data_IF_349145794830
#
_entry.id   IF_349145794830
#
_cell.length_a   1.000
_cell.length_b   1.000
_cell.length_c   1.000
_cell.angle_alpha   90.00
_cell.angle_beta   90.00
_cell.angle_gamma   90.00
#
_symmetry.space_group_name_H-M   'P 1'
#
loop_
_entity.id
_entity.type
_entity.pdbx_description
1 polymer ?
#
# COMPACT_ATOMS: atom_id res chain seq x y z
N UNK A 1 12.43 -64.49 26.17
CA UNK A 1 11.90 -63.41 25.10
C UNK A 1 12.57 -62.78 25.43
N UNK A 2 13.85 -62.13 24.20
CA UNK A 2 14.15 -62.85 22.84
C UNK A 2 13.54 -62.29 22.22
N UNK A 3 13.06 -62.00 20.89
CA UNK A 3 15.07 -61.50 20.10
C UNK A 3 15.02 -60.40 19.55
N UNK A 4 15.96 -59.67 18.91
CA UNK A 4 17.34 -59.70 18.88
C UNK A 4 18.00 -60.18 17.53
N UNK A 5 19.01 -60.00 16.98
CA UNK A 5 20.34 -59.90 15.87
C UNK A 5 19.36 -59.59 14.30
N UNK A 6 20.14 -58.36 13.45
CA UNK A 6 21.61 -58.54 13.28
C UNK A 6 21.82 -57.56 12.18
N UNK A 7 23.43 -57.50 11.76
CA UNK A 7 23.55 -56.62 10.84
C UNK A 7 23.97 -57.19 9.63
N UNK A 8 24.70 -56.24 8.24
CA UNK A 8 25.59 -56.50 7.29
C UNK A 8 25.06 -57.34 6.38
N UNK A 9 25.81 -57.43 5.05
CA UNK A 9 26.81 -56.83 4.15
C UNK A 9 26.61 -56.17 2.92
N UNK A 10 27.83 -55.31 2.42
CA UNK A 10 27.66 -55.11 1.46
C UNK A 10 27.95 -55.34 -0.16
N UNK A 11 27.94 -54.99 -1.19
CA UNK A 11 28.54 -55.10 -2.29
C UNK A 11 28.12 -54.38 -3.72
N UNK A 12 29.24 -53.94 -4.33
CA UNK A 12 29.40 -53.58 -5.65
C UNK A 12 30.00 -54.27 -6.83
N UNK A 13 29.87 -54.52 -8.14
CA UNK A 13 31.15 -53.59 -8.97
C UNK A 13 30.72 -52.94 -10.52
N UNK A 14 31.32 -52.57 -10.69
CA UNK A 14 31.19 -51.53 -12.25
C UNK A 14 31.19 -52.93 -13.58
N UNK A 15 30.94 -52.39 -14.46
CA UNK A 15 31.89 -52.68 -15.99
C UNK A 15 31.10 -51.69 -16.88
N UNK A 16 31.66 -50.43 -18.02
CA UNK A 16 32.32 -50.66 -19.17
C UNK A 16 31.18 -51.06 -19.96
N UNK A 17 31.63 -50.65 -21.31
CA UNK A 17 31.85 -49.21 -22.38
C UNK A 17 31.04 -47.84 -22.23
N UNK A 18 30.78 -47.18 -23.20
CA UNK A 18 31.38 -47.17 -24.17
C UNK A 18 31.36 -45.45 -25.38
N UNK A 19 32.09 -45.18 -26.38
CA UNK A 19 32.08 -44.07 -26.74
C UNK A 19 30.95 -43.81 -28.35
N UNK A 20 30.76 -42.50 -28.29
CA UNK A 20 31.00 -42.03 -29.85
C UNK A 20 30.34 -40.00 -29.33
N UNK A 21 30.61 -39.36 -30.39
CA UNK A 21 31.06 -38.06 -30.38
C UNK A 21 29.25 -37.41 -31.19
N UNK A 22 29.32 -36.24 -30.67
CA UNK A 22 27.97 -35.38 -31.40
C UNK A 22 28.36 -33.89 -30.72
N UNK A 23 28.81 -33.32 -31.71
CA UNK A 23 29.09 -31.76 -31.72
C UNK A 23 27.83 -30.91 -32.50
N UNK A 24 27.03 -30.55 -31.41
CA UNK A 24 25.71 -29.86 -31.85
C UNK A 24 25.40 -28.82 -30.65
N UNK A 25 26.19 -28.34 -30.53
CA UNK A 25 25.81 -26.94 -29.87
C UNK A 25 25.11 -25.79 -30.59
N UNK A 26 23.95 -26.04 -30.82
CA UNK A 26 22.69 -25.17 -31.28
C UNK A 26 22.30 -24.24 -29.99
N UNK A 27 22.96 -23.04 -29.49
CA UNK A 27 22.98 -21.92 -28.96
C UNK A 27 21.31 -21.66 -29.93
N UNK A 28 20.40 -22.22 -29.72
CA UNK A 28 19.29 -22.04 -29.22
C UNK A 28 19.57 -20.50 -28.41
N UNK A 29 19.28 -19.33 -28.91
CA UNK A 29 19.38 -17.89 -28.90
C UNK A 29 17.66 -17.50 -28.03
N UNK A 30 17.51 -18.50 -27.13
CA UNK A 30 16.49 -17.85 -26.31
C UNK A 30 16.30 -16.30 -26.16
N UNK A 31 15.67 -15.26 -27.21
CA UNK A 31 15.04 -14.01 -27.51
C UNK A 31 14.03 -14.08 -26.04
N UNK A 32 14.62 -14.22 -24.47
CA UNK A 32 13.27 -13.81 -24.14
C UNK A 32 13.34 -12.55 -24.13
N UNK A 33 11.90 -12.44 -25.21
CA UNK A 33 10.53 -11.52 -24.95
C UNK A 33 9.94 -10.96 -23.15
N UNK A 34 11.18 -9.86 -22.25
CA UNK A 34 10.73 -9.65 -21.47
C UNK A 34 9.86 -8.74 -21.43
N UNK A 35 8.49 -9.61 -21.93
CA UNK A 35 7.17 -8.48 -21.61
C UNK A 35 7.21 -7.77 -20.80
N UNK A 36 7.54 -5.91 -20.70
CA UNK A 36 8.05 -5.37 -19.81
C UNK A 36 6.41 -5.10 -19.65
N UNK A 37 6.26 -4.90 -18.60
CA UNK A 37 4.32 -4.61 -17.72
C UNK A 37 4.64 -3.53 -18.22
N UNK A 38 4.17 -2.76 -19.50
CA UNK A 38 3.29 -1.36 -19.01
C UNK A 38 2.21 -0.93 -18.37
N UNK A 39 3.13 0.00 -17.47
CA UNK A 39 1.74 0.71 -16.33
C UNK A 39 1.67 2.09 -17.19
N UNK A 40 0.80 2.66 -16.93
CA UNK A 40 -0.15 3.95 -17.20
C UNK A 40 -0.79 4.15 -15.71
N UNK A 41 -0.75 6.21 -15.56
CA UNK A 41 -1.72 6.62 -15.12
C UNK A 41 -2.77 7.58 -15.70
N UNK A 42 -3.65 7.06 -15.53
CA UNK A 42 -5.33 7.74 -16.33
C UNK A 42 -6.27 8.30 -15.15
N UNK A 43 -6.69 9.13 -15.19
CA UNK A 43 -7.97 10.15 -14.69
C UNK A 43 -8.82 8.96 -14.25
N UNK A 44 -9.26 9.08 -13.32
CA UNK A 44 -10.60 8.21 -12.99
C UNK A 44 -11.87 8.53 -13.82
N UNK A 45 -12.39 7.42 -14.67
CA UNK A 45 -13.72 7.64 -15.78
C UNK A 45 -14.90 6.72 -15.20
N UNK A 46 -15.79 6.79 -15.62
CA UNK A 46 -17.18 6.48 -15.29
C UNK A 46 -17.11 4.43 -15.58
N UNK A 47 -16.37 4.15 -16.74
CA UNK A 47 -16.33 2.98 -17.01
C UNK A 47 -14.64 2.18 -16.18
N UNK A 48 -14.12 2.90 -15.86
CA UNK A 48 -13.14 2.62 -14.52
C UNK A 48 -13.89 1.64 -13.34
N UNK A 49 -15.56 2.43 -12.70
CA UNK A 49 -16.03 2.20 -11.65
C UNK A 49 -16.23 1.29 -10.96
N UNK A 50 -16.26 -0.25 -11.83
CA UNK A 50 -16.77 -1.23 -11.12
C UNK A 50 -15.09 -1.86 -10.86
N UNK A 51 -14.26 -1.82 -11.58
CA UNK A 51 -12.82 -2.15 -10.73
C UNK A 51 -12.36 -1.51 -9.57
N UNK A 52 -12.56 -0.27 -9.64
CA UNK A 52 -12.80 0.51 -8.33
C UNK A 52 -12.92 0.37 -7.19
N UNK A 53 -14.32 -0.38 -7.46
CA UNK A 53 -15.42 -0.87 -6.70
C UNK A 53 -14.94 -1.74 -5.60
N UNK A 54 -14.36 -3.04 -6.93
CA UNK A 54 -13.90 -4.05 -6.14
C UNK A 54 -12.56 -3.98 -5.57
N UNK A 55 -11.37 -2.79 -5.64
CA UNK A 55 -10.52 -2.58 -4.98
C UNK A 55 -11.03 -1.96 -3.51
N UNK A 56 -11.71 -0.77 -3.61
CA UNK A 56 -12.30 -0.43 -2.65
C UNK A 56 -13.18 -1.56 -1.44
N UNK A 57 -13.63 -2.81 -1.58
CA UNK A 57 -13.97 -3.74 -1.27
C UNK A 57 -13.27 -4.64 -0.31
N UNK A 58 -11.76 -4.47 -0.56
CA UNK A 58 -10.76 -5.03 0.06
C UNK A 58 -10.55 -4.50 1.52
N UNK A 59 -10.67 -2.81 1.76
CA UNK A 59 -11.02 -2.21 2.52
C UNK A 59 -11.93 -2.41 3.66
N UNK A 60 -13.22 -2.47 3.16
CA UNK A 60 -14.56 -1.92 3.03
C UNK A 60 -14.56 -1.04 4.52
N UNK A 61 -13.78 0.65 4.24
CA UNK A 61 -13.73 1.49 4.86
C UNK A 61 -14.58 2.46 4.66
N UNK A 62 -15.20 2.39 3.42
CA UNK A 62 -16.20 3.60 2.69
C UNK A 62 -16.60 2.87 2.00
N UNK A 63 -18.44 3.19 1.51
CA UNK A 63 -18.88 2.72 0.85
C UNK A 63 -18.14 2.64 -0.98
N UNK A 64 -18.74 1.00 -1.80
CA UNK A 64 -17.85 1.00 -3.25
C UNK A 64 -19.03 1.11 -4.25
N UNK A 65 -20.23 2.01 -3.93
CA UNK A 65 -21.28 2.25 -4.60
C UNK A 65 -20.73 3.54 -5.56
N UNK A 66 -21.41 3.23 -7.01
CA UNK A 66 -21.32 4.39 -7.70
C UNK A 66 -21.52 6.28 -7.62
N UNK A 67 -22.83 5.94 -6.74
CA UNK A 67 -22.98 7.27 -6.06
C UNK A 67 -21.91 7.67 -4.76
N UNK A 68 -21.08 6.85 -4.42
CA UNK A 68 -19.84 7.02 -3.90
C UNK A 68 -18.80 7.83 -4.38
N UNK A 69 -18.73 6.61 -5.22
CA UNK A 69 -17.42 7.21 -6.40
C UNK A 69 -17.59 8.37 -6.87
N UNK A 70 -18.76 8.78 -7.23
CA UNK A 70 -19.07 10.26 -8.14
C UNK A 70 -18.45 11.38 -7.01
N UNK A 71 -18.50 11.09 -5.45
CA UNK A 71 -17.56 12.33 -5.08
C UNK A 71 -16.94 12.24 -4.92
N UNK A 72 -15.52 11.67 -5.42
CA UNK A 72 -14.09 11.64 -5.47
C UNK A 72 -13.70 12.50 -6.73
N UNK A 73 -12.62 13.90 -6.57
CA UNK A 73 -12.08 14.27 -6.82
C UNK A 73 -10.60 14.28 -7.22
N UNK A 74 -10.22 14.97 -8.22
CA UNK A 74 -9.07 14.63 -8.29
C UNK A 74 -8.44 13.50 -8.32
N UNK A 75 -8.74 11.92 -8.94
CA UNK A 75 -8.60 11.08 -8.92
C UNK A 75 -8.32 10.33 -10.30
N UNK A 76 -7.46 9.20 -9.40
CA UNK A 76 -6.25 8.69 -10.89
C UNK A 76 -6.32 7.23 -10.46
N UNK A 77 -6.13 6.39 -11.25
CA UNK A 77 -5.89 4.80 -11.35
C UNK A 77 -4.91 4.81 -11.86
N UNK A 78 -3.99 3.83 -11.54
CA UNK A 78 -2.62 3.05 -12.58
C UNK A 78 -3.44 1.71 -13.17
N UNK A 79 -3.57 1.43 -14.29
CA UNK A 79 -3.98 0.70 -15.56
C UNK A 79 -2.14 -0.41 -16.17
N UNK A 80 -2.80 -1.75 -16.53
CA UNK A 80 -1.86 -2.04 -16.79
C UNK A 80 -2.74 -3.12 -18.06
N UNK A 81 -2.78 -1.91 -19.35
CA UNK A 81 -3.77 -2.41 -20.67
C UNK A 81 -5.39 -2.12 -20.09
N UNK A 82 -6.34 -3.77 -19.51
CA UNK A 82 -7.48 -3.01 -19.20
C UNK A 82 -7.37 -3.69 -17.91
N UNK A 83 -6.72 -4.06 -17.57
CA UNK A 83 -6.57 -4.10 -15.69
C UNK A 83 -6.36 -2.84 -14.49
N UNK A 84 -7.34 -2.22 -14.08
CA UNK A 84 -7.59 -1.19 -13.49
C UNK A 84 -6.31 -2.32 -11.54
N UNK A 85 -5.07 -1.50 -11.37
CA UNK A 85 -4.78 -2.28 -10.25
C UNK A 85 -3.73 -1.39 -9.15
N UNK A 86 -4.53 0.27 -9.44
CA UNK A 86 -4.71 0.76 -8.26
C UNK A 86 -5.43 2.36 -8.46
N UNK A 87 -6.21 2.70 -7.72
CA UNK A 87 -6.70 3.61 -7.10
C UNK A 87 -6.43 4.51 -6.21
N UNK A 88 -6.69 5.95 -6.14
CA UNK A 88 -6.12 6.98 -5.50
C UNK A 88 -7.11 8.49 -5.72
N UNK A 89 -7.76 9.00 -4.66
CA UNK A 89 -8.02 10.62 -4.86
C UNK A 89 -8.42 10.77 -3.80
N UNK A 90 -9.26 12.27 -3.68
CA UNK A 90 -9.57 12.97 -2.91
C UNK A 90 -11.30 13.33 -2.48
N UNK A 91 -11.36 13.00 -1.18
CA UNK A 91 -12.99 13.21 -0.89
C UNK A 91 -13.12 14.47 -0.06
N UNK A 92 -14.13 15.13 -0.20
CA UNK A 92 -14.08 16.80 0.58
C UNK A 92 -15.15 16.15 1.78
N UNK A 93 -14.87 16.19 3.29
CA UNK A 93 -15.13 15.94 4.15
C UNK A 93 -16.82 15.76 4.29
N UNK A 94 -17.02 17.57 4.32
CA UNK A 94 -18.61 17.43 4.24
C UNK A 94 -19.71 16.16 3.54
N UNK A 95 -18.91 16.47 2.45
CA UNK A 95 -19.47 15.65 1.33
C UNK A 95 -19.82 13.87 1.91
N UNK A 96 -18.92 13.69 2.30
CA UNK A 96 -18.69 12.44 3.02
C UNK A 96 -19.68 11.86 4.32
N UNK A 97 -19.55 12.90 4.85
CA UNK A 97 -19.97 12.54 6.53
C UNK A 97 -21.22 11.70 6.74
N UNK A 98 -22.22 12.17 5.59
CA UNK A 98 -24.04 11.29 5.73
C UNK A 98 -23.51 9.89 5.09
N UNK A 99 -22.60 9.48 4.44
CA UNK A 99 -22.78 8.14 3.74
C UNK A 99 -21.82 7.20 3.86
N UNK A 100 -21.00 7.79 4.94
CA UNK A 100 -20.11 6.70 5.43
C UNK A 100 -20.54 5.81 7.24
N UNK A 101 -19.85 5.07 6.99
CA UNK A 101 -20.01 4.55 8.74
C UNK A 101 -20.02 5.30 10.07
N UNK A 102 -20.76 5.12 10.77
CA UNK A 102 -20.48 5.70 11.98
C UNK A 102 -19.52 6.47 12.49
N UNK A 103 -18.69 5.03 13.13
CA UNK A 103 -17.66 5.17 13.68
C UNK A 103 -16.30 6.08 13.24
N UNK A 104 -16.44 5.98 11.62
CA UNK A 104 -15.49 7.02 10.77
C UNK A 104 -16.01 7.82 10.68
N UNK A 105 -16.92 8.29 11.19
CA UNK A 105 -17.88 10.04 11.30
C UNK A 105 -17.14 10.57 12.13
N UNK A 106 -17.61 9.87 13.28
CA UNK A 106 -16.90 10.20 14.58
C UNK A 106 -15.05 10.24 15.06
N UNK A 107 -14.35 9.70 14.45
CA UNK A 107 -13.41 9.76 14.07
C UNK A 107 -12.69 10.34 13.36
N UNK A 108 -13.45 10.99 12.24
CA UNK A 108 -12.86 12.27 11.31
C UNK A 108 -13.39 13.44 12.12
N UNK A 109 -13.93 13.60 12.55
CA UNK A 109 -14.79 14.65 13.73
C UNK A 109 -13.93 14.92 14.58
N UNK A 110 -13.54 14.11 15.44
CA UNK A 110 -12.47 14.03 16.79
C UNK A 110 -11.47 14.16 16.34
N UNK A 111 -10.70 13.75 15.49
CA UNK A 111 -9.44 14.22 14.72
C UNK A 111 -9.30 15.68 14.16
N UNK A 112 -10.39 15.80 13.33
CA UNK A 112 -10.53 17.50 13.11
C UNK A 112 -10.53 18.59 14.24
N UNK A 113 -11.37 18.51 15.24
CA UNK A 113 -11.33 18.86 16.45
C UNK A 113 -10.36 19.14 17.26
N UNK A 114 -9.53 17.91 17.56
CA UNK A 114 -7.99 17.61 18.27
C UNK A 114 -6.88 19.27 17.40
N UNK A 115 -7.20 19.34 15.97
CA UNK A 115 -7.10 20.94 15.50
C UNK A 115 -7.72 21.86 15.33
N UNK A 116 -8.18 21.91 16.03
CA UNK A 116 -8.91 23.02 16.22
C UNK A 116 -8.26 24.28 16.45
N UNK A 117 -7.17 24.12 17.71
CA UNK A 117 -6.34 24.82 17.92
C UNK A 117 -5.37 25.43 17.06
N UNK A 118 -5.25 25.21 15.77
CA UNK A 118 -4.98 25.52 14.11
C UNK A 118 -6.19 26.21 13.65
N UNK A 119 -6.98 26.54 14.04
CA UNK A 119 -8.67 27.14 13.28
C UNK A 119 -8.61 26.54 11.85
N UNK A 120 -8.20 25.04 11.81
CA UNK A 120 -8.80 24.29 10.79
C UNK A 120 -10.06 23.87 10.56
N UNK A 121 -10.95 24.44 9.43
CA UNK A 121 -12.27 24.31 9.68
C UNK A 121 -12.61 22.82 8.22
N UNK A 122 -13.83 22.04 9.04
CA UNK A 122 -14.19 21.31 8.53
C UNK A 122 -14.31 21.08 6.50
N UNK A 123 -14.40 22.65 6.23
CA UNK A 123 -14.60 22.41 4.86
C UNK A 123 -13.51 23.05 4.04
N UNK A 124 -12.27 22.77 4.75
CA UNK A 124 -10.87 22.77 4.15
C UNK A 124 -10.80 21.64 4.36
N UNK A 125 -11.00 20.56 4.90
CA UNK A 125 -10.20 19.56 5.19
C UNK A 125 -10.79 18.47 3.88
N UNK A 126 -10.08 17.55 2.79
CA UNK A 126 -10.37 16.38 2.37
C UNK A 126 -9.73 15.09 3.10
N UNK A 127 -10.54 14.06 2.43
CA UNK A 127 -9.98 12.72 2.91
C UNK A 127 -8.57 12.31 1.76
N UNK A 128 -7.92 12.11 2.34
CA UNK A 128 -7.27 11.24 0.78
C UNK A 128 -6.93 9.87 0.86
N UNK A 129 -7.47 8.90 0.38
CA UNK A 129 -7.69 7.56 0.09
C UNK A 129 -7.27 7.17 -1.22
N UNK A 130 -6.50 5.33 -0.88
CA UNK A 130 -6.03 4.98 -2.09
C UNK A 130 -5.99 3.46 -1.60
N UNK A 131 -6.06 2.58 -2.55
CA UNK A 131 -5.86 1.40 -2.63
C UNK A 131 -5.52 0.64 -3.86
N UNK A 132 -4.83 -0.33 -3.87
CA UNK A 132 -3.99 -1.34 -4.78
C UNK A 132 -4.24 -2.64 -4.62
N UNK A 133 -3.97 -3.38 -5.72
CA UNK A 133 -3.37 -4.64 -5.77
C UNK A 133 -2.08 -4.74 -4.99
N UNK A 134 -1.48 -6.26 -4.79
CA UNK A 134 -0.82 -6.68 -3.76
C UNK A 134 0.75 -6.36 -5.01
N UNK A 135 2.02 -6.10 -4.28
CA UNK A 135 3.13 -6.27 -5.04
C UNK A 135 3.25 -5.26 -6.06
N UNK A 136 3.07 -4.74 -5.87
CA UNK A 136 3.20 -2.97 -7.45
C UNK A 136 4.79 -2.89 -6.98
N UNK A 137 5.34 -2.31 -8.09
CA UNK A 137 6.22 -1.08 -8.14
C UNK A 137 6.05 0.08 -7.39
N UNK A 138 6.98 0.17 -6.28
CA UNK A 138 6.92 1.58 -5.47
C UNK A 138 7.38 2.71 -6.64
N UNK A 139 7.62 2.67 -7.89
CA UNK A 139 8.02 3.80 -8.97
C UNK A 139 6.45 3.94 -9.68
N UNK A 140 5.79 3.03 -9.60
CA UNK A 140 4.41 2.97 -10.58
C UNK A 140 3.44 3.76 -9.14
N UNK A 141 3.61 3.31 -7.82
CA UNK A 141 2.80 3.93 -6.51
C UNK A 141 3.09 5.22 -6.96
N UNK A 142 4.73 5.90 -6.64
CA UNK A 142 5.30 6.98 -6.68
C UNK A 142 4.43 7.99 -7.90
N UNK A 143 4.94 7.40 -9.21
CA UNK A 143 3.72 8.10 -10.08
C UNK A 143 2.68 8.63 -10.24
N UNK A 144 1.69 7.50 -9.58
CA UNK A 144 0.14 7.89 -9.31
C UNK A 144 0.42 9.25 -8.32
N UNK A 145 0.90 9.41 -7.36
CA UNK A 145 0.74 10.48 -6.19
C UNK A 145 1.46 11.45 -6.80
N UNK A 146 2.51 11.50 -7.77
CA UNK A 146 2.84 12.29 -8.56
C UNK A 146 2.21 13.29 -9.61
N UNK A 147 1.04 12.18 -10.03
CA UNK A 147 -0.09 12.88 -10.48
C UNK A 147 -1.04 13.65 -10.40
N UNK A 148 -1.27 13.50 -9.31
CA UNK A 148 -2.48 14.16 -8.60
C UNK A 148 -2.23 16.12 -8.42
N UNK A 149 -2.59 16.79 -8.72
CA UNK A 149 -3.13 18.36 -8.67
C UNK A 149 -3.45 18.50 -7.17
N UNK A 150 -2.47 19.06 -6.65
CA UNK A 150 -2.35 19.21 -4.97
C UNK A 150 -2.78 20.60 -4.84
N UNK A 151 -3.21 21.62 -5.83
CA UNK A 151 -3.00 22.68 -5.82
C UNK A 151 -4.24 23.19 -4.66
N UNK A 152 -5.45 22.85 -5.24
CA UNK A 152 -7.01 23.42 -4.28
C UNK A 152 -6.90 22.72 -2.34
N UNK A 153 -6.15 21.51 -2.27
CA UNK A 153 -6.20 20.90 -1.09
C UNK A 153 -5.54 21.56 -0.26
N UNK A 154 -6.08 22.38 1.52
CA UNK A 154 -5.22 23.10 2.08
C UNK A 154 -4.94 21.72 3.52
N UNK A 155 -5.70 21.27 3.44
CA UNK A 155 -5.87 19.95 4.56
C UNK A 155 -5.83 18.86 3.83
N UNK A 156 -5.24 17.79 4.46
CA UNK A 156 -5.35 16.47 4.27
C UNK A 156 -5.29 15.44 5.44
N UNK A 157 -6.71 14.36 5.52
CA UNK A 157 -6.72 13.06 6.44
C UNK A 157 -6.20 12.09 5.41
N UNK A 158 -4.95 11.63 5.30
CA UNK A 158 -4.59 10.32 4.68
C UNK A 158 -5.25 9.33 5.45
N UNK A 159 -5.50 8.16 5.02
CA UNK A 159 -6.04 7.00 5.42
C UNK A 159 -4.59 5.59 5.29
N UNK A 160 -4.18 5.41 6.14
CA UNK A 160 -3.40 3.85 6.50
C UNK A 160 -4.23 2.78 6.49
N UNK A 161 -4.05 1.97 6.39
CA UNK A 161 -4.40 0.37 6.65
C UNK A 161 -3.24 0.18 8.01
N UNK A 162 -3.46 -0.22 8.78
CA UNK A 162 -2.18 -0.79 10.15
C UNK A 162 -3.02 -2.29 10.23
N UNK A 163 -1.95 -3.10 10.74
CA UNK A 163 -1.10 -4.39 11.03
C UNK A 163 -0.99 -3.85 12.69
N UNK A 164 -1.71 -4.76 13.92
CA UNK A 164 -0.52 -4.62 14.73
C UNK A 164 0.64 -5.71 15.14
N UNK A 165 1.42 -5.18 15.64
CA UNK A 165 2.90 -5.84 16.02
C UNK A 165 3.22 -7.08 16.80
N UNK A 166 4.09 -8.11 16.46
CA UNK A 166 4.10 -8.98 17.92
C UNK A 166 5.38 -8.28 18.50
N UNK A 167 5.74 -8.78 19.84
CA UNK A 167 6.75 -8.02 20.49
C UNK A 167 7.87 -8.29 20.25
N UNK A 168 8.30 -9.21 19.38
CA UNK A 168 9.68 -9.31 18.65
C UNK A 168 9.47 -8.45 17.77
N UNK A 169 8.51 -8.16 16.98
CA UNK A 169 8.47 -7.49 15.77
C UNK A 169 8.55 -5.88 16.18
N UNK A 170 8.40 -5.21 17.41
CA UNK A 170 8.23 -4.21 17.74
C UNK A 170 10.01 -3.91 17.80
N UNK A 171 10.45 -4.79 19.05
CA UNK A 171 11.60 -4.53 19.43
C UNK A 171 12.88 -4.59 18.12
N UNK A 172 12.52 -4.86 16.54
CA UNK A 172 13.72 -5.31 15.84
C UNK A 172 13.01 -3.47 15.02
N UNK A 173 11.86 -3.24 15.02
CA UNK A 173 11.27 -1.77 14.42
C UNK A 173 11.78 -0.78 15.07
N UNK A 174 11.92 -0.98 16.46
CA UNK A 174 12.68 0.32 17.38
C UNK A 174 14.85 0.10 17.21
N UNK A 175 15.14 -1.16 16.23
CA UNK A 175 16.49 -0.95 16.35
C UNK A 175 16.76 -0.58 14.76
N UNK A 176 15.47 -0.84 13.95
CA UNK A 176 16.01 0.05 12.86
C UNK A 176 15.47 1.39 12.54
N UNK A 177 13.94 1.72 13.09
CA UNK A 177 13.76 3.35 12.74
C UNK A 177 13.69 3.68 14.35
N UNK A 178 14.90 4.58 14.81
CA UNK A 178 14.65 5.18 16.30
C UNK A 178 13.92 6.31 16.66
N UNK A 179 14.10 6.61 14.83
CA UNK A 179 13.44 8.43 15.14
C UNK A 179 11.86 8.16 15.21
N UNK A 180 11.13 7.15 15.32
CA UNK A 180 9.60 6.77 15.31
C UNK A 180 9.06 6.25 17.46
N UNK A 181 8.10 6.72 17.64
CA UNK A 181 7.72 6.14 18.50
C UNK A 181 7.14 5.08 19.09
N UNK A 182 8.28 4.42 20.27
CA UNK A 182 7.50 2.22 20.20
C UNK A 182 5.66 2.43 20.04
N UNK A 183 4.94 3.54 20.24
CA UNK A 183 3.75 3.54 20.69
C UNK A 183 3.08 3.44 18.62
N UNK A 184 3.96 4.20 17.95
CA UNK A 184 3.21 3.96 16.55
C UNK A 184 3.51 2.32 15.69
N UNK A 185 4.95 2.34 16.02
CA UNK A 185 5.59 1.21 15.88
C UNK A 185 4.86 -0.08 16.16
N UNK A 186 4.20 0.11 17.33
CA UNK A 186 2.94 -0.91 17.41
C UNK A 186 1.86 -1.49 16.79
N UNK A 187 1.71 -0.62 15.77
CA UNK A 187 1.30 -1.05 14.53
C UNK A 187 2.16 -0.47 13.18
N UNK A 188 2.70 -1.17 12.35
CA UNK A 188 2.85 -0.73 11.15
C UNK A 188 1.99 -0.79 10.49
N UNK A 189 1.81 0.09 9.31
CA UNK A 189 1.05 0.27 8.20
C UNK A 189 1.60 -0.85 7.31
N UNK A 190 0.47 -1.70 6.19
CA UNK A 190 0.19 -2.55 5.62
C UNK A 190 1.56 -2.18 3.97
N UNK A 191 1.13 -0.64 3.98
CA UNK A 191 1.38 -0.51 2.24
C UNK A 191 2.87 0.30 3.33
N UNK A 192 3.68 0.17 2.82
CA UNK A 192 5.64 0.06 2.94
C UNK A 192 5.99 1.58 3.39
N UNK A 193 5.83 2.16 3.09
CA UNK A 193 5.76 3.66 2.47
C UNK A 193 4.93 4.34 3.54
N UNK A 194 3.87 3.91 3.53
CA UNK A 194 3.04 4.74 4.68
C UNK A 194 3.50 5.59 5.98
N UNK A 195 4.91 4.55 6.11
CA UNK A 195 5.94 4.65 7.23
C UNK A 195 6.03 6.08 7.71
N UNK A 196 6.62 6.86 6.42
CA UNK A 196 6.80 8.02 6.17
C UNK A 196 5.89 8.76 6.92
N UNK A 197 4.81 8.64 6.72
CA UNK A 197 3.77 9.36 7.48
C UNK A 197 3.91 9.74 8.92
N UNK A 198 4.67 8.70 9.75
CA UNK A 198 4.92 8.85 11.47
C UNK A 198 5.63 10.38 11.60
N UNK A 199 6.59 10.82 10.39
CA UNK A 199 7.11 12.01 10.74
C UNK A 199 6.41 12.87 10.32
N UNK A 200 5.46 13.33 9.74
CA UNK A 200 4.55 13.90 8.61
C UNK A 200 3.09 14.47 8.92
N UNK A 201 2.76 15.05 10.28
CA UNK A 201 1.40 14.82 10.43
C UNK A 201 1.36 16.13 11.65
N UNK A 202 0.18 16.53 11.27
CA UNK A 202 -0.63 17.63 12.36
C UNK A 202 -1.12 16.95 13.61
N UNK A 203 -1.69 15.74 13.49
CA UNK A 203 -2.42 14.95 13.87
C UNK A 203 -3.20 13.81 13.69
N UNK A 204 -3.10 12.39 14.88
CA UNK A 204 -3.34 11.23 14.17
C UNK A 204 -4.25 10.45 15.14
N UNK A 205 -5.45 9.43 14.33
CA UNK A 205 -6.04 8.89 15.01
C UNK A 205 -6.24 7.68 14.70
N UNK A 206 -6.25 6.44 15.46
CA UNK A 206 -6.32 4.63 14.87
C UNK A 206 -7.91 4.57 15.46
N UNK A 207 -8.24 3.26 14.55
CA UNK A 207 -9.51 3.22 14.40
C UNK A 207 -9.40 1.28 13.96
N UNK A 208 -10.32 0.77 14.84
CA UNK A 208 -10.55 -0.36 14.25
C UNK A 208 -11.82 -0.28 13.40
N UNK A 209 -12.42 -1.51 12.48
CA UNK A 209 -13.63 -1.17 11.60
C UNK A 209 -13.10 -1.96 10.88
N UNK A 210 -14.32 -3.04 11.09
CA UNK A 210 -14.62 -3.97 9.77
C UNK A 210 -13.22 -5.08 9.30
N UNK A 211 -13.16 -5.71 10.68
CA UNK A 211 -11.59 -6.78 11.00
C UNK A 211 -10.18 -5.76 10.74
N UNK A 212 -10.58 -5.03 10.10
CA UNK A 212 -9.48 -4.09 9.71
C UNK A 212 -8.84 -2.92 10.88
N UNK A 213 -7.69 -2.23 11.00
CA UNK A 213 -7.38 -1.37 11.72
C UNK A 213 -6.58 -0.12 11.01
N UNK A 214 -7.57 1.09 11.08
CA UNK A 214 -6.74 1.78 10.27
C UNK A 214 -5.95 3.15 10.85
N UNK A 215 -5.23 3.70 10.96
CA UNK A 215 -4.48 5.13 11.44
C UNK A 215 -5.10 6.43 9.99
N UNK A 216 -5.62 7.18 10.59
CA UNK A 216 -6.21 8.91 10.25
C UNK A 216 -4.91 9.80 10.61
N UNK A 217 -4.14 10.08 9.55
CA UNK A 217 -3.24 11.39 9.57
C UNK A 217 -3.37 12.63 8.85
N UNK A 218 -3.98 13.26 9.88
CA UNK A 218 -4.29 15.02 9.88
C UNK A 218 -3.23 16.16 9.27
N UNK A 219 -2.89 16.57 8.04
CA UNK A 219 -1.40 17.13 7.63
C UNK A 219 -2.17 17.63 6.75
N UNK A 220 -1.66 19.31 6.23
CA UNK A 220 -1.34 19.96 5.10
C UNK A 220 -0.43 19.55 3.95
N UNK A 221 -0.92 20.39 2.74
CA UNK A 221 -0.18 19.67 1.36
C UNK A 221 1.10 20.12 2.03
N UNK A 222 2.25 21.04 2.43
CA UNK A 222 3.38 20.70 2.46
C UNK A 222 3.54 19.46 3.20
N UNK A 223 3.21 18.91 4.14
CA UNK A 223 3.50 17.42 4.99
C UNK A 223 3.41 16.33 3.52
N UNK A 224 2.04 16.57 2.85
CA UNK A 224 1.54 15.57 2.00
C UNK A 224 2.90 15.78 0.91
N UNK A 225 3.30 17.05 0.29
CA UNK A 225 4.08 16.95 -0.70
C UNK A 225 5.76 16.85 -0.50
N UNK A 226 6.21 16.75 0.77
CA UNK A 226 7.08 16.35 1.84
C UNK A 226 7.14 14.71 1.93
N UNK A 227 6.27 14.45 2.05
CA UNK A 227 5.77 12.78 1.78
C UNK A 227 6.38 12.18 0.81
N UNK A 228 5.75 12.50 -0.26
CA UNK A 228 6.04 12.08 -2.06
C UNK A 228 7.26 12.36 -1.72
N UNK A 229 8.24 13.72 -1.10
CA UNK A 229 9.77 13.59 -1.68
C UNK A 229 10.56 12.68 -0.86
N UNK A 230 9.69 12.79 0.04
CA UNK A 230 10.71 11.75 1.14
C UNK A 230 10.89 10.45 0.44
N UNK A 231 9.18 9.38 -0.04
CA UNK A 231 9.59 8.16 -1.02
C UNK A 231 10.10 8.24 -1.95
N UNK A 232 9.98 9.17 -3.02
CA UNK A 232 10.51 9.38 -3.87
C UNK A 232 12.04 9.32 -3.35
N UNK A 233 12.82 9.37 -2.29
CA UNK A 233 14.14 9.15 -1.95
C UNK A 233 14.51 8.40 -1.31
N UNK A 234 13.52 7.68 -0.73
CA UNK A 234 13.91 6.37 -0.03
C UNK A 234 13.73 5.26 -1.89
N UNK A 235 13.22 5.61 -2.51
CA UNK A 235 13.49 4.68 -3.68
C UNK A 235 14.28 4.89 -4.48
N UNK A 236 14.94 6.22 -4.78
CA UNK A 236 16.53 6.34 -4.99
C UNK A 236 17.83 5.87 -4.39
N UNK A 237 17.47 5.30 -3.33
CA UNK A 237 18.54 4.44 -2.63
C UNK A 237 18.61 2.74 -2.45
N UNK A 238 17.10 2.66 -3.23
CA UNK A 238 17.14 1.13 -3.12
C UNK A 238 17.51 0.72 -4.63
N UNK A 239 17.88 1.58 -5.41
CA UNK A 239 18.67 1.24 -6.67
C UNK A 239 19.56 1.59 -7.12
#
# INVERSE_FOLDING_TARGET
MGNSKRHKTESSPNIVESTESGTYSESVSLESSSDEIVYEVADLSVSNWTDVSILMDQSRMFPSSEEFLSLFVNSKVLVSGDLILSFCGFLEVPKVLEMIHKKLREALSSLISTAEKNKIKSSEVYIFYMERAANLPLEMILSLYRSLSLGRFKYMIFVSRVKPCGKREVKNLMEDFKEYNPVDLSHIPVRGEEILLLSSHIAKKQIGMNNNIFRLFLMDRKMFESFIKLFEKEISKSI
#
